data_IF_236603525648
#
_entry.id   IF_236603525648
#
_cell.length_a   1.000
_cell.length_b   1.000
_cell.length_c   1.000
_cell.angle_alpha   90.00
_cell.angle_beta   90.00
_cell.angle_gamma   90.00
#
_symmetry.space_group_name_H-M   'P 1'
#
loop_
_entity.id
_entity.type
_entity.pdbx_description
1 polymer ?
#
# COMPACT_ATOMS: atom_id res chain seq x y z
N UNK A 1 22.19 75.08 36.64
CA UNK A 1 21.26 74.71 37.99
C UNK A 1 20.03 73.72 37.69
N UNK A 2 19.96 72.69 37.86
CA UNK A 2 18.91 71.97 38.39
C UNK A 2 19.22 70.78 37.44
N UNK A 3 19.43 69.80 38.00
CA UNK A 3 19.49 67.53 37.68
C UNK A 3 17.94 67.78 37.63
N UNK A 4 17.71 66.76 36.49
CA UNK A 4 17.56 65.44 37.07
C UNK A 4 16.78 64.59 36.07
N UNK A 5 17.38 63.18 35.60
CA UNK A 5 16.66 61.97 34.91
C UNK A 5 15.31 61.43 34.71
N UNK A 6 15.49 60.83 33.67
CA UNK A 6 14.32 60.07 33.49
C UNK A 6 14.83 59.17 32.58
N UNK A 7 14.64 57.72 32.60
CA UNK A 7 14.90 56.58 32.13
C UNK A 7 13.75 55.99 30.85
N UNK A 8 13.90 56.20 29.94
CA UNK A 8 13.10 55.35 28.48
C UNK A 8 12.73 53.52 28.91
N UNK A 9 11.25 53.40 29.40
CA UNK A 9 10.80 52.01 29.40
C UNK A 9 10.79 51.65 28.03
N UNK A 10 11.36 50.07 27.73
CA UNK A 10 10.77 49.43 26.99
C UNK A 10 9.47 49.70 26.67
N UNK A 11 8.77 49.84 25.30
CA UNK A 11 8.03 49.09 24.30
C UNK A 11 8.43 47.70 23.97
N UNK A 12 7.55 47.02 24.69
CA UNK A 12 7.39 45.72 24.19
C UNK A 12 6.21 45.52 23.17
N UNK A 13 7.00 45.34 21.78
CA UNK A 13 6.12 45.28 21.03
C UNK A 13 5.65 43.23 21.04
N UNK A 14 4.26 43.11 21.61
CA UNK A 14 4.15 42.02 21.62
C UNK A 14 3.43 41.51 19.74
N UNK A 15 4.17 40.66 19.63
CA UNK A 15 4.22 40.08 17.88
C UNK A 15 2.78 38.95 19.11
N UNK A 16 1.74 39.23 18.30
CA UNK A 16 1.10 38.40 17.91
C UNK A 16 1.00 37.24 17.01
N UNK A 17 1.45 36.04 17.85
CA UNK A 17 1.79 34.99 16.65
C UNK A 17 0.58 34.54 16.46
N UNK A 18 0.07 34.57 16.03
CA UNK A 18 -1.19 34.02 15.04
C UNK A 18 -0.56 32.64 15.06
N UNK A 19 -0.96 32.06 15.82
CA UNK A 19 -0.71 30.08 15.86
C UNK A 19 -2.35 29.89 14.63
N UNK A 20 -1.73 29.72 13.79
CA UNK A 20 -2.91 29.08 12.93
C UNK A 20 -2.68 27.33 13.09
N UNK A 21 -3.48 27.21 14.12
CA UNK A 21 -4.07 25.49 14.44
C UNK A 21 -4.58 24.99 13.34
N UNK A 22 -4.27 24.82 12.12
CA UNK A 22 -4.15 23.68 11.19
C UNK A 22 -4.95 22.63 12.27
N UNK A 23 -5.98 22.73 13.11
CA UNK A 23 -6.72 21.16 13.21
C UNK A 23 -6.24 20.39 12.12
N UNK A 24 -5.65 18.95 13.11
CA UNK A 24 -5.49 18.19 11.96
C UNK A 24 -6.95 17.25 11.28
N UNK A 25 -7.38 17.43 10.61
CA UNK A 25 -8.69 16.72 10.24
C UNK A 25 -8.15 15.14 10.48
N UNK A 26 -9.32 14.36 11.05
CA UNK A 26 -8.52 12.85 11.00
C UNK A 26 -8.88 12.64 9.59
N UNK A 27 -7.65 12.48 9.00
CA UNK A 27 -7.52 11.77 7.53
C UNK A 27 -7.50 10.47 8.02
N UNK A 28 -8.78 9.75 8.06
CA UNK A 28 -8.74 8.45 8.06
C UNK A 28 -8.32 7.64 7.37
N UNK A 29 -6.89 7.12 7.56
CA UNK A 29 -6.74 5.67 6.70
C UNK A 29 -7.47 5.54 5.32
N UNK A 30 -8.24 5.21 5.45
CA UNK A 30 -9.10 4.20 4.01
C UNK A 30 -10.33 5.32 4.07
N UNK A 31 -11.09 5.04 2.83
CA UNK A 31 -12.37 5.69 2.95
C UNK A 31 -13.75 5.19 2.45
N UNK A 32 -15.20 5.08 2.70
CA UNK A 32 -16.01 4.06 2.42
C UNK A 32 -17.25 5.77 1.99
N UNK A 33 -18.13 4.93 1.51
CA UNK A 33 -19.47 5.29 0.77
C UNK A 33 -20.35 5.36 2.20
N UNK A 34 -20.88 6.45 2.35
CA UNK A 34 -21.94 7.12 3.17
C UNK A 34 -23.09 7.45 2.89
N UNK A 35 -23.96 6.63 3.74
CA UNK A 35 -26.26 6.57 3.10
C UNK A 35 -25.81 8.20 3.23
N UNK A 36 -26.44 8.91 2.58
CA UNK A 36 -27.04 10.52 2.66
C UNK A 36 -25.68 11.49 2.96
N UNK A 37 -23.99 10.92 2.87
CA UNK A 37 -23.28 11.81 3.18
C UNK A 37 -23.37 11.49 4.84
N UNK A 38 -23.58 10.65 5.87
CA UNK A 38 -23.35 10.47 7.40
C UNK A 38 -22.70 9.49 7.54
N UNK A 39 -21.66 9.93 8.49
CA UNK A 39 -20.51 9.03 8.63
C UNK A 39 -20.98 8.07 9.45
N UNK A 40 -21.88 7.99 10.54
CA UNK A 40 -22.56 6.66 11.12
C UNK A 40 -23.45 5.65 10.32
N UNK A 41 -23.23 6.37 9.04
CA UNK A 41 -23.67 5.35 8.13
C UNK A 41 -22.74 4.95 6.61
N UNK A 42 -22.16 4.11 7.46
CA UNK A 42 -21.14 3.58 6.11
C UNK A 42 -21.77 2.43 5.75
N UNK A 43 -21.80 2.10 4.58
CA UNK A 43 -22.78 1.33 3.35
C UNK A 43 -21.41 0.12 3.81
N UNK A 44 -22.05 -1.34 4.68
CA UNK A 44 -21.62 -2.11 3.70
C UNK A 44 -22.20 -3.44 4.19
N UNK A 45 -22.03 -4.56 4.13
CA UNK A 45 -22.85 -5.75 4.31
C UNK A 45 -23.45 -5.92 5.74
N UNK A 46 -24.17 -6.60 5.78
CA UNK A 46 -24.72 -6.38 7.03
C UNK A 46 -24.39 -7.99 8.34
N UNK A 47 -23.00 -9.07 7.64
CA UNK A 47 -22.47 -9.80 8.15
C UNK A 47 -21.27 -9.68 7.97
N UNK A 48 -20.15 -10.67 8.02
CA UNK A 48 -18.85 -10.59 7.86
C UNK A 48 -18.24 -11.83 6.80
N UNK A 49 -19.84 -11.91 5.88
CA UNK A 49 -19.02 -12.71 4.58
C UNK A 49 -20.51 -12.59 3.63
N UNK A 50 -19.83 -13.03 2.52
CA UNK A 50 -20.89 -13.15 1.40
C UNK A 50 -19.73 -14.01 0.08
N UNK A 51 -20.47 -14.00 -0.79
CA UNK A 51 -20.14 -14.86 -1.69
C UNK A 51 -20.31 -14.27 -3.22
N UNK A 52 -19.10 -14.19 -3.92
CA UNK A 52 -18.76 -13.59 -5.20
C UNK A 52 -18.06 -15.08 -6.04
N UNK A 53 -19.13 -15.18 -6.73
CA UNK A 53 -19.49 -16.33 -8.45
C UNK A 53 -18.78 -15.52 -9.22
N UNK A 54 -17.51 -16.11 -9.54
CA UNK A 54 -16.39 -16.48 -10.83
C UNK A 54 -17.09 -16.85 -11.93
N UNK A 55 -17.50 -15.86 -13.08
CA UNK A 55 -17.89 -16.71 -13.82
C UNK A 55 -16.46 -17.38 -14.94
N UNK A 56 -16.79 -18.43 -15.13
CA UNK A 56 -16.31 -19.51 -15.54
C UNK A 56 -15.84 -19.56 -17.66
N UNK A 57 -16.96 -18.33 -17.93
CA UNK A 57 -16.77 -18.11 -19.56
C UNK A 57 -15.65 -17.09 -19.68
N UNK A 58 -15.65 -16.41 -18.69
CA UNK A 58 -14.59 -14.68 -18.12
C UNK A 58 -13.13 -15.49 -17.77
N UNK A 59 -13.62 -16.16 -17.13
CA UNK A 59 -12.29 -16.88 -16.54
C UNK A 59 -12.17 -18.67 -16.73
N UNK A 60 -11.97 -19.40 -17.30
CA UNK A 60 -11.88 -20.46 -17.77
C UNK A 60 -11.34 -21.18 -16.31
N UNK A 61 -11.18 -22.45 -16.25
CA UNK A 61 -10.24 -23.01 -14.61
C UNK A 61 -8.69 -22.98 -15.53
N UNK A 62 -7.86 -22.51 -14.93
CA UNK A 62 -7.07 -22.49 -14.85
C UNK A 62 -5.78 -21.53 -14.37
N UNK A 63 -4.86 -20.80 -15.16
CA UNK A 63 -3.79 -19.67 -14.45
C UNK A 63 -5.47 -18.52 -14.03
N UNK A 64 -5.92 -18.02 -15.14
CA UNK A 64 -7.07 -17.11 -15.47
C UNK A 64 -7.85 -17.22 -13.75
N UNK A 65 -8.68 -17.78 -13.35
CA UNK A 65 -9.31 -18.25 -12.60
C UNK A 65 -8.66 -18.29 -11.09
N UNK A 66 -7.37 -19.05 -10.80
CA UNK A 66 -6.31 -18.75 -10.04
C UNK A 66 -5.27 -17.49 -9.97
N UNK A 67 -5.70 -16.54 -10.75
CA UNK A 67 -5.30 -14.74 -10.35
C UNK A 67 -6.95 -14.84 -9.70
N UNK A 68 -7.75 -14.69 -10.29
CA UNK A 68 -8.97 -14.34 -9.56
C UNK A 68 -8.96 -14.69 -8.22
N UNK A 69 -8.99 -15.71 -7.64
CA UNK A 69 -9.20 -16.03 -6.59
C UNK A 69 -7.54 -15.51 -5.29
N UNK A 70 -6.59 -15.43 -6.06
CA UNK A 70 -5.82 -14.95 -6.18
C UNK A 70 -5.76 -13.17 -5.28
N UNK A 71 -6.52 -12.64 -6.22
CA UNK A 71 -6.65 -11.29 -5.47
C UNK A 71 -7.84 -11.03 -4.80
N UNK A 72 -9.21 -11.83 -4.17
CA UNK A 72 -9.66 -12.35 -3.57
C UNK A 72 -9.24 -12.84 -2.18
N UNK A 73 -8.13 -13.49 -2.17
CA UNK A 73 -7.18 -14.10 -1.31
C UNK A 73 -6.53 -13.07 -0.35
N UNK A 74 -5.83 -12.57 -1.12
CA UNK A 74 -5.13 -11.34 -1.14
C UNK A 74 -5.87 -10.09 -0.15
N UNK A 75 -7.06 -9.62 -0.68
CA UNK A 75 -8.28 -9.38 0.20
C UNK A 75 -8.84 -9.64 1.47
N UNK A 76 -8.88 -10.96 1.58
CA UNK A 76 -9.60 -11.65 2.75
C UNK A 76 -8.04 -11.72 3.72
N UNK A 77 -7.03 -11.84 3.48
CA UNK A 77 -5.76 -11.95 4.34
C UNK A 77 -5.69 -10.32 5.06
N UNK A 78 -6.52 -10.13 6.18
CA UNK A 78 -6.44 -8.96 6.44
C UNK A 78 -6.99 -9.21 7.70
N UNK A 79 -6.65 -8.00 8.99
CA UNK A 79 -6.92 -8.28 10.37
C UNK A 79 -8.85 -7.84 10.60
N UNK A 80 -9.55 -8.02 9.69
CA UNK A 80 -11.16 -8.25 9.84
C UNK A 80 -11.40 -9.59 9.33
N UNK A 81 -12.88 -9.68 10.12
CA UNK A 81 -13.33 -11.02 10.25
C UNK A 81 -14.23 -11.15 8.52
N UNK A 82 -14.03 -10.16 7.85
CA UNK A 82 -14.85 -10.45 6.64
C UNK A 82 -14.48 -11.46 5.63
N UNK A 83 -14.84 -12.28 5.20
CA UNK A 83 -14.48 -13.27 4.19
C UNK A 83 -15.84 -12.78 3.00
N UNK A 84 -14.57 -12.89 1.73
CA UNK A 84 -15.08 -13.24 0.44
C UNK A 84 -15.26 -14.51 0.15
N UNK A 85 -16.04 -15.25 0.38
CA UNK A 85 -16.02 -16.42 -0.70
C UNK A 85 -16.33 -16.44 -2.15
N UNK A 86 -15.90 -17.65 -2.44
CA UNK A 86 -15.75 -17.70 -4.31
C UNK A 86 -16.37 -19.00 -4.40
N UNK A 87 -16.79 -19.22 -4.94
CA UNK A 87 -17.40 -20.05 -6.30
C UNK A 87 -17.46 -20.01 -7.49
N UNK A 88 -17.86 -20.72 -8.38
CA UNK A 88 -17.72 -20.76 -9.87
C UNK A 88 -18.94 -20.82 -10.70
N UNK A 89 -19.10 -20.29 -11.82
CA UNK A 89 -20.43 -20.40 -12.18
C UNK A 89 -20.17 -20.19 -13.89
N UNK A 90 -21.09 -20.57 -14.73
CA UNK A 90 -21.01 -20.54 -16.38
C UNK A 90 -22.57 -19.59 -16.70
N UNK A 91 -23.20 -19.47 -15.16
CA UNK A 91 -24.30 -18.63 -15.51
C UNK A 91 -24.43 -17.50 -16.59
N UNK A 92 -25.41 -16.88 -16.60
CA UNK A 92 -25.90 -15.21 -17.40
C UNK A 92 -25.23 -14.58 -16.11
N UNK A 93 -23.93 -13.29 -16.32
CA UNK A 93 -23.96 -12.44 -15.51
C UNK A 93 -24.66 -11.22 -15.70
N UNK A 94 -24.42 -10.32 -14.89
CA UNK A 94 -25.39 -8.51 -14.69
C UNK A 94 -25.47 -8.26 -13.79
N UNK A 95 -25.40 -6.67 -13.78
CA UNK A 95 -25.34 -6.39 -12.19
C UNK A 95 -27.08 -5.67 -12.08
N UNK A 96 -27.62 -5.60 -10.78
CA UNK A 96 -28.86 -6.00 -10.05
C UNK A 96 -29.60 -7.09 -10.13
N UNK A 97 -29.19 -8.04 -10.60
CA UNK A 97 -29.64 -9.56 -10.53
C UNK A 97 -29.79 -10.34 -9.17
N UNK A 98 -29.44 -9.65 -8.32
CA UNK A 98 -29.22 -10.36 -6.69
C UNK A 98 -28.22 -10.96 -6.88
N UNK A 99 -27.15 -11.30 -7.09
CA UNK A 99 -25.93 -12.08 -7.32
C UNK A 99 -24.65 -11.25 -6.98
N UNK A 100 -23.87 -11.56 -6.32
CA UNK A 100 -22.20 -10.87 -6.21
C UNK A 100 -21.66 -11.57 -7.62
N UNK A 101 -21.13 -10.68 -8.64
CA UNK A 101 -20.66 -11.47 -9.76
C UNK A 101 -18.58 -11.02 -9.89
N UNK A 102 -18.10 -11.96 -10.75
CA UNK A 102 -16.51 -11.51 -11.09
C UNK A 102 -16.85 -11.86 -12.18
N UNK A 103 -16.49 -11.09 -13.46
CA UNK A 103 -16.52 -11.14 -14.90
C UNK A 103 -15.91 -10.40 -15.71
N UNK A 104 -15.34 -10.59 -17.23
CA UNK A 104 -14.91 -10.04 -18.11
C UNK A 104 -16.01 -9.07 -18.58
N UNK A 105 -15.92 -8.31 -19.22
CA UNK A 105 -16.61 -6.99 -20.29
C UNK A 105 -15.77 -6.09 -20.39
N UNK A 106 -16.21 -5.56 -22.07
CA UNK A 106 -15.34 -4.59 -22.44
C UNK A 106 -15.64 -2.94 -21.76
N UNK A 107 -14.89 -2.32 -20.98
CA UNK A 107 -14.89 -1.27 -20.24
C UNK A 107 -13.50 -0.42 -20.52
N UNK A 108 -13.49 0.78 -20.01
CA UNK A 108 -12.42 1.26 -19.87
C UNK A 108 -11.23 1.66 -18.90
N UNK A 109 -11.80 1.36 -17.75
CA UNK A 109 -10.89 1.37 -16.67
C UNK A 109 -10.38 0.08 -16.38
N UNK A 110 -9.25 -0.59 -15.93
CA UNK A 110 -8.53 -2.11 -15.65
C UNK A 110 -9.77 -2.77 -15.17
N UNK A 111 -10.59 -2.36 -13.99
CA UNK A 111 -11.32 -3.00 -13.26
C UNK A 111 -12.67 -2.10 -12.90
N UNK A 112 -14.04 -2.19 -12.53
CA UNK A 112 -14.63 -1.87 -11.78
C UNK A 112 -15.34 -2.86 -10.84
N UNK A 113 -16.00 -2.30 -9.69
CA UNK A 113 -17.04 -2.67 -8.54
C UNK A 113 -18.22 -1.62 -8.88
N UNK A 114 -19.36 -2.45 -9.07
CA UNK A 114 -20.36 -1.93 -9.50
C UNK A 114 -21.43 -2.41 -8.03
N UNK A 115 -21.05 -1.43 -7.45
CA UNK A 115 -21.78 -1.34 -5.97
C UNK A 115 -23.43 -0.68 -6.06
N UNK A 116 -24.40 -1.91 -5.59
CA UNK A 116 -25.38 -1.79 -5.47
C UNK A 116 -25.87 -1.90 -3.76
N UNK A 117 -26.93 -0.82 -3.61
CA UNK A 117 -26.87 -0.55 -2.03
C UNK A 117 -28.29 0.23 -2.10
N UNK A 118 -28.85 0.03 -0.84
CA UNK A 118 -29.77 0.87 -0.66
C UNK A 118 -29.28 2.11 0.66
N UNK A 119 -30.31 2.92 0.71
CA UNK A 119 -30.10 4.17 1.87
C UNK A 119 -31.38 4.86 1.88
N UNK A 120 -32.17 4.80 2.42
CA UNK A 120 -33.96 5.83 2.82
C UNK A 120 -33.92 5.44 4.35
N UNK A 121 -35.00 6.69 4.76
CA UNK A 121 -35.69 6.56 5.71
C UNK A 121 -37.03 5.90 5.92
N UNK A 122 -37.24 5.09 6.71
CA UNK A 122 -38.46 4.56 7.11
C UNK A 122 -38.35 4.34 8.23
N UNK A 123 -39.48 4.96 9.11
CA UNK A 123 -39.30 4.34 10.63
C UNK A 123 -38.28 3.88 11.11
N UNK A 124 -37.28 4.49 10.77
CA UNK A 124 -35.49 4.14 10.77
C UNK A 124 -34.79 4.17 9.61
N UNK A 125 -33.61 4.20 9.96
CA UNK A 125 -32.66 4.40 8.81
C UNK A 125 -32.18 3.03 8.41
N UNK A 126 -32.12 2.55 7.02
CA UNK A 126 -32.35 1.26 6.45
C UNK A 126 -30.90 1.83 5.48
N UNK A 127 -29.83 0.71 5.52
CA UNK A 127 -28.77 1.31 4.56
C UNK A 127 -27.58 0.08 4.63
N UNK A 128 -27.06 -0.39 3.25
CA UNK A 128 -26.15 -1.33 2.81
C UNK A 128 -25.52 -1.68 1.81
N UNK A 129 -24.96 -2.38 1.58
CA UNK A 129 -24.33 -3.32 0.61
C UNK A 129 -25.73 -4.09 0.15
N UNK A 130 -25.78 -3.98 -0.72
CA UNK A 130 -27.30 -5.39 -1.52
C UNK A 130 -26.54 -6.23 -2.32
N UNK A 131 -25.70 -5.56 -3.90
CA UNK A 131 -25.00 -6.34 -4.55
C UNK A 131 -23.63 -6.29 -4.89
N UNK A 132 -22.40 -5.97 -5.22
CA UNK A 132 -21.52 -6.01 -5.51
C UNK A 132 -20.46 -6.52 -6.56
N UNK A 133 -20.97 -6.36 -8.19
CA UNK A 133 -19.94 -7.10 -9.53
C UNK A 133 -18.81 -6.30 -9.56
N UNK A 134 -17.74 -7.05 -9.42
CA UNK A 134 -16.31 -7.45 -9.98
C UNK A 134 -16.33 -7.08 -11.99
N UNK A 135 -16.12 -6.47 -12.53
CA UNK A 135 -16.08 -6.54 -14.31
C UNK A 135 -14.53 -5.86 -14.10
N UNK A 136 -13.61 -7.24 -14.93
CA UNK A 136 -12.09 -6.94 -15.47
C UNK A 136 -12.58 -6.24 -16.86
N UNK A 137 -11.92 -5.60 -17.44
CA UNK A 137 -11.72 -5.57 -18.58
C UNK A 137 -11.18 -6.38 -19.83
N UNK A 138 -11.97 -6.49 -20.71
CA UNK A 138 -11.69 -7.40 -21.65
C UNK A 138 -11.50 -7.05 -23.22
N UNK A 139 -11.14 -5.59 -23.06
CA UNK A 139 -10.94 -5.15 -24.54
C UNK A 139 -9.71 -4.40 -25.33
N UNK A 140 -8.87 -5.76 -25.14
CA UNK A 140 -7.62 -5.90 -25.70
C UNK A 140 -6.64 -5.57 -24.85
N UNK A 141 -6.73 -5.94 -23.51
CA UNK A 141 -5.74 -5.43 -22.33
C UNK A 141 -5.00 -6.34 -21.88
N UNK A 142 -3.78 -6.16 -22.44
CA UNK A 142 -2.75 -7.25 -21.97
C UNK A 142 -2.82 -7.81 -20.32
N UNK A 143 -3.01 -9.10 -20.19
CA UNK A 143 -3.16 -9.44 -18.45
C UNK A 143 -2.10 -10.26 -18.44
N UNK A 144 -1.41 -10.09 -17.14
CA UNK A 144 -0.92 -11.62 -16.56
C UNK A 144 -1.70 -12.13 -15.51
N UNK A 145 -1.87 -13.23 -15.44
CA UNK A 145 -2.04 -14.52 -14.38
C UNK A 145 -0.87 -14.89 -13.24
N UNK A 146 0.78 -14.47 -13.69
CA UNK A 146 1.84 -14.55 -13.20
C UNK A 146 2.16 -13.71 -11.86
N UNK A 147 2.43 -14.12 -11.02
CA UNK A 147 3.43 -12.80 -9.93
C UNK A 147 4.62 -13.01 -10.19
N UNK A 148 5.54 -12.89 -11.36
CA UNK A 148 6.77 -13.08 -11.81
C UNK A 148 6.98 -11.44 -12.06
N UNK A 149 8.20 -10.95 -11.46
CA UNK A 149 8.18 -9.41 -11.86
C UNK A 149 8.83 -9.13 -14.07
N UNK A 150 8.96 -10.38 -14.26
CA UNK A 150 9.03 -10.48 -15.68
C UNK A 150 7.99 -10.58 -16.48
N UNK A 151 7.03 -11.13 -15.74
CA UNK A 151 5.26 -10.67 -16.89
C UNK A 151 4.43 -9.34 -15.92
N UNK A 152 4.79 -8.60 -14.92
CA UNK A 152 4.72 -7.36 -14.44
C UNK A 152 4.67 -6.07 -14.98
N UNK A 153 4.09 -5.12 -15.63
CA UNK A 153 4.55 -3.90 -16.60
C UNK A 153 5.00 -3.10 -15.55
N UNK A 154 4.44 -3.22 -14.66
CA UNK A 154 5.40 -1.93 -13.34
C UNK A 154 7.42 -2.31 -13.31
N UNK A 155 7.40 -3.69 -13.55
CA UNK A 155 8.42 -3.98 -13.52
C UNK A 155 9.11 -4.07 -15.32
N UNK A 156 9.49 -5.76 -15.24
CA UNK A 156 9.97 -5.93 -16.21
C UNK A 156 9.41 -6.33 -17.51
N UNK A 157 8.18 -6.64 -16.80
CA UNK A 157 6.86 -7.28 -18.25
C UNK A 157 6.53 -6.34 -18.79
N UNK A 158 5.48 -6.52 -19.38
CA UNK A 158 4.61 -5.50 -20.80
C UNK A 158 2.85 -6.03 -19.93
N UNK A 159 2.46 -6.64 -19.18
CA UNK A 159 1.40 -7.06 -18.97
C UNK A 159 0.55 -6.84 -17.58
N UNK A 160 -0.38 -6.46 -17.34
CA UNK A 160 -1.02 -5.77 -15.78
C UNK A 160 -1.66 -6.85 -15.04
N UNK A 161 -1.19 -6.91 -13.62
CA UNK A 161 -1.34 -8.29 -13.29
C UNK A 161 -3.37 -8.47 -12.78
N UNK A 162 -3.70 -9.26 -13.00
CA UNK A 162 -5.17 -9.26 -12.77
C UNK A 162 -5.64 -9.29 -11.36
N UNK A 163 -4.75 -10.08 -10.56
CA UNK A 163 -5.01 -9.92 -9.03
C UNK A 163 -4.78 -8.53 -8.34
N UNK A 164 -3.75 -8.17 -8.60
CA UNK A 164 -3.58 -6.46 -8.06
C UNK A 164 -4.94 -5.64 -8.45
N UNK A 165 -5.47 -5.82 -9.47
CA UNK A 165 -7.09 -5.21 -10.19
C UNK A 165 -7.88 -5.95 -9.44
N UNK A 166 -7.83 -7.36 -9.26
CA UNK A 166 -9.10 -7.75 -8.53
C UNK A 166 -8.87 -7.39 -6.86
N UNK A 167 -8.08 -6.87 -6.33
CA UNK A 167 -7.95 -7.02 -4.70
C UNK A 167 -8.16 -5.33 -4.85
N UNK A 168 -8.22 -4.23 -5.48
CA UNK A 168 -8.61 -3.03 -5.53
C UNK A 168 -10.34 -3.32 -5.58
N UNK A 169 -10.78 -3.84 -6.78
CA UNK A 169 -12.19 -3.83 -6.97
C UNK A 169 -12.87 -5.18 -5.70
N UNK A 170 -11.86 -5.99 -5.09
CA UNK A 170 -12.68 -6.45 -3.66
C UNK A 170 -12.50 -5.22 -2.32
N UNK A 171 -11.68 -4.31 -2.67
CA UNK A 171 -12.19 -3.12 -1.48
C UNK A 171 -13.17 -2.63 -1.54
N UNK A 172 -13.64 -2.06 -2.92
CA UNK A 172 -15.05 -1.53 -3.01
C UNK A 172 -15.91 -2.76 -2.92
N UNK A 173 -15.95 -3.61 -2.88
CA UNK A 173 -17.01 -5.02 -2.56
C UNK A 173 -16.65 -4.77 -1.26
N UNK A 174 -16.22 -4.92 -0.53
CA UNK A 174 -16.15 -4.34 1.01
C UNK A 174 -16.45 -3.23 1.71
N UNK A 175 -16.81 -2.17 0.71
CA UNK A 175 -17.99 -0.97 1.08
C UNK A 175 -16.72 -0.06 0.90
N UNK A 176 -15.44 -0.02 0.89
CA UNK A 176 -14.24 1.06 0.44
C UNK A 176 -14.72 1.92 -0.64
N UNK A 177 -13.61 2.87 -0.22
CA UNK A 177 -13.87 3.98 -1.86
C UNK A 177 -12.10 4.37 -1.73
N UNK A 178 -12.25 5.09 -3.04
CA UNK A 178 -10.54 5.62 -3.08
C UNK A 178 -9.95 5.98 -2.06
N UNK A 179 -8.74 6.00 -1.86
CA UNK A 179 -8.02 6.64 -0.71
C UNK A 179 -6.70 7.77 -1.79
N UNK A 180 -6.77 9.33 -1.84
CA UNK A 180 -5.37 9.83 -2.99
C UNK A 180 -4.32 10.22 -1.93
N UNK A 181 -4.07 10.49 -0.58
CA UNK A 181 -2.91 11.12 0.30
C UNK A 181 -2.06 10.20 0.73
N UNK A 182 -2.30 8.80 0.29
CA UNK A 182 -1.17 7.98 1.17
C UNK A 182 -1.12 6.92 -0.28
N UNK A 183 0.09 6.18 -0.12
CA UNK A 183 0.38 4.97 -0.75
C UNK A 183 -0.73 3.53 -0.30
N UNK A 184 -1.55 3.54 -0.95
CA UNK A 184 -2.31 2.41 -0.55
C UNK A 184 -3.02 1.31 -1.82
N UNK A 185 -3.64 0.49 -1.72
CA UNK A 185 -4.51 -0.59 -2.80
C UNK A 185 -5.70 0.35 -3.44
N UNK A 186 -6.32 0.94 -2.57
CA UNK A 186 -7.28 1.97 -2.96
C UNK A 186 -6.95 3.23 -4.06
N UNK A 187 -5.39 3.45 -4.37
CA UNK A 187 -5.16 3.47 -5.41
C UNK A 187 -4.62 3.28 -6.69
N UNK A 188 -3.39 3.41 -7.00
CA UNK A 188 -2.90 2.61 -8.07
C UNK A 188 -2.39 1.69 -7.38
N UNK A 189 -3.15 0.56 -7.88
CA UNK A 189 -3.35 -0.97 -7.01
C UNK A 189 -1.76 -1.93 -7.95
N UNK A 190 -1.58 -1.62 -9.45
CA UNK A 190 -0.74 -2.38 -10.24
C UNK A 190 0.33 -1.92 -9.58
N UNK A 191 0.74 -1.37 -8.63
CA UNK A 191 1.94 -0.27 -8.08
C UNK A 191 1.97 -0.47 -6.78
N UNK A 192 1.45 -1.59 -6.38
CA UNK A 192 0.75 -1.56 -4.87
C UNK A 192 1.24 -3.48 -4.37
N UNK A 193 2.58 -3.33 -4.48
CA UNK A 193 3.27 -4.85 -4.44
C UNK A 193 4.32 -4.71 -3.30
N UNK A 194 4.54 -6.22 -2.69
CA UNK A 194 5.72 -6.29 -1.93
C UNK A 194 6.37 -7.67 -2.55
N UNK A 195 7.72 -7.00 -2.68
CA UNK A 195 8.78 -7.55 -3.67
C UNK A 195 10.08 -8.03 -2.88
N UNK A 196 10.48 -8.94 -2.70
CA UNK A 196 11.53 -9.87 -2.61
C UNK A 196 12.01 -10.67 -3.82
N UNK A 197 13.24 -10.54 -4.30
CA UNK A 197 13.93 -11.38 -5.53
C UNK A 197 12.91 -11.24 -6.59
N UNK A 198 12.66 -12.54 -7.20
CA UNK A 198 11.90 -12.29 -8.55
C UNK A 198 10.16 -12.35 -8.44
N UNK A 199 9.63 -11.87 -7.63
CA UNK A 199 7.89 -12.41 -7.07
C UNK A 199 7.67 -11.02 -6.87
N UNK A 200 6.63 -10.33 -7.71
CA UNK A 200 5.75 -9.06 -7.20
C UNK A 200 4.64 -9.75 -6.55
N UNK A 201 4.25 -9.57 -5.44
CA UNK A 201 3.30 -9.73 -4.73
C UNK A 201 2.58 -8.92 -4.04
N UNK A 202 1.03 -9.32 -4.43
CA UNK A 202 -0.37 -8.39 -4.07
C UNK A 202 -0.65 -8.76 -2.56
N UNK A 203 -1.48 -7.35 -2.34
CA UNK A 203 -1.60 -7.97 -1.01
C UNK A 203 -2.00 -6.33 -0.33
N UNK A 204 -3.36 -6.24 0.57
CA UNK A 204 -4.25 -5.60 0.71
C UNK A 204 -4.00 -4.08 1.31
N UNK A 205 -2.92 -4.15 1.67
CA UNK A 205 -2.03 -3.00 2.51
C UNK A 205 -2.81 -2.90 3.85
N UNK A 206 -2.65 -1.32 4.53
CA UNK A 206 -2.82 -0.87 6.03
C UNK A 206 -4.08 -0.50 5.97
N UNK A 207 -4.21 0.85 5.19
CA UNK A 207 -5.52 1.14 4.62
C UNK A 207 -6.68 0.58 4.64
N UNK A 208 -6.82 -0.36 3.53
CA UNK A 208 -7.56 -1.13 3.39
C UNK A 208 -8.12 -1.99 4.31
N UNK A 209 -7.12 -2.69 4.73
CA UNK A 209 -7.20 -3.45 6.38
C UNK A 209 -7.87 -2.54 7.36
N UNK A 210 -7.53 -1.15 7.33
CA UNK A 210 -7.81 -0.25 8.57
C UNK A 210 -9.38 -0.03 8.34
N UNK A 211 -9.91 0.47 7.03
CA UNK A 211 -11.33 0.59 6.50
C UNK A 211 -11.82 -0.50 6.90
N UNK A 212 -11.55 -1.90 6.56
CA UNK A 212 -12.57 -3.23 6.69
C UNK A 212 -12.61 -3.61 7.95
N UNK A 213 -11.47 -2.93 9.17
CA UNK A 213 -12.02 -3.25 10.35
C UNK A 213 -13.03 -2.23 10.98
N UNK A 214 -13.04 -0.84 10.18
CA UNK A 214 -13.95 0.10 10.85
C UNK A 214 -14.92 -0.51 10.43
N UNK A 215 -15.46 -1.11 8.94
CA UNK A 215 -16.70 -1.85 8.60
C UNK A 215 -17.08 -2.95 9.09
N UNK A 216 -16.24 -3.87 9.91
CA UNK A 216 -16.75 -4.92 10.12
C UNK A 216 -15.83 -5.67 11.43
N UNK A 217 -15.33 -4.71 12.04
CA UNK A 217 -14.63 -4.78 13.32
C UNK A 217 -13.47 -5.98 13.11
N UNK A 218 -12.77 -6.10 13.99
CA UNK A 218 -11.29 -7.12 14.00
C UNK A 218 -11.68 -8.88 14.31
N UNK A 219 -10.82 -9.50 13.77
CA UNK A 219 -11.01 -10.78 14.14
C UNK A 219 -9.86 -11.09 14.99
N UNK A 220 -10.10 -12.38 15.67
CA UNK A 220 -9.64 -13.01 17.08
C UNK A 220 -8.72 -13.04 17.18
N UNK A 221 -7.49 -13.18 15.70
CA UNK A 221 -5.87 -13.26 15.81
C UNK A 221 -5.48 -12.36 16.37
N UNK A 222 -3.67 -12.37 17.10
CA UNK A 222 -3.12 -11.12 16.98
C UNK A 222 -3.22 -10.34 15.81
N UNK A 223 -2.87 -10.97 14.17
CA UNK A 223 -2.86 -10.56 13.01
C UNK A 223 -1.89 -9.06 13.15
N UNK A 224 -1.00 -9.45 13.34
CA UNK A 224 0.77 -8.79 13.23
C UNK A 224 1.02 -8.64 11.73
N UNK A 225 1.61 -7.53 11.23
CA UNK A 225 2.13 -7.81 10.05
C UNK A 225 2.57 -6.17 9.52
N UNK A 226 4.25 -5.91 9.97
CA UNK A 226 4.34 -4.81 9.52
C UNK A 226 5.87 -5.00 8.01
N UNK A 227 5.79 -4.40 7.46
CA UNK A 227 6.24 -4.44 5.85
C UNK A 227 7.28 -2.98 5.75
N UNK A 228 7.91 -3.32 4.83
CA UNK A 228 9.09 -2.84 3.57
C UNK A 228 8.04 -2.57 2.25
N UNK A 229 8.33 -1.72 1.62
CA UNK A 229 8.19 -1.42 0.84
C UNK A 229 8.86 -0.52 -0.21
N UNK A 230 9.44 -0.38 -1.35
CA UNK A 230 10.28 0.42 -2.08
C UNK A 230 9.36 0.90 -3.34
N UNK A 231 7.63 1.09 -2.98
CA UNK A 231 7.13 1.98 -3.75
C UNK A 231 6.81 2.65 -2.50
N UNK A 232 6.32 4.38 -2.84
CA UNK A 232 5.83 5.28 -2.46
C UNK A 232 4.72 6.69 -2.72
N UNK A 233 3.89 7.23 -2.35
CA UNK A 233 3.37 7.94 -2.61
C UNK A 233 3.92 9.10 -3.15
N UNK A 234 3.63 9.34 -5.09
CA UNK A 234 3.94 10.50 -5.79
C UNK A 234 3.09 11.63 -5.72
N UNK A 235 1.54 11.32 -6.09
CA UNK A 235 0.91 12.02 -5.80
C UNK A 235 -0.96 11.72 -5.80
N UNK A 236 -1.05 12.33 -6.29
CA UNK A 236 -2.88 12.00 -6.79
C UNK A 236 -3.14 12.07 -8.09
N UNK A 237 -4.30 11.55 -8.54
CA UNK A 237 -4.74 11.04 -10.19
C UNK A 237 -6.00 11.16 -9.81
N UNK A 238 -6.81 12.58 -9.58
CA UNK A 238 -8.60 12.35 -8.97
C UNK A 238 -8.48 11.68 -7.76
N UNK A 239 -9.65 11.09 -7.33
CA UNK A 239 -9.56 10.21 -6.27
C UNK A 239 -8.57 8.90 -6.25
N UNK A 240 -7.87 8.50 -6.95
CA UNK A 240 -6.64 7.68 -6.99
C UNK A 240 -5.54 8.25 -6.46
N UNK A 241 -4.25 7.44 -5.51
CA UNK A 241 -3.13 8.18 -5.06
C UNK A 241 -2.99 7.67 -6.26
N UNK A 242 -1.76 8.28 -6.62
CA UNK A 242 -0.48 8.21 -7.51
C UNK A 242 0.91 7.27 -6.67
N UNK A 243 1.47 6.31 -7.09
CA UNK A 243 2.64 5.32 -6.97
C UNK A 243 4.06 5.56 -7.60
N UNK A 244 5.22 5.61 -6.39
CA UNK A 244 6.01 5.48 -7.78
C UNK A 244 7.63 4.65 -6.41
N UNK A 245 8.63 4.16 -7.61
CA UNK A 245 9.76 3.67 -6.62
C UNK A 245 10.57 4.72 -5.82
N UNK A 246 10.77 4.12 -4.47
CA UNK A 246 11.38 5.03 -3.77
C UNK A 246 12.66 5.54 -4.18
N UNK A 247 13.39 6.24 -3.80
CA UNK A 247 14.42 6.83 -4.05
C UNK A 247 15.65 6.76 -3.22
N UNK A 248 16.95 7.08 -3.55
CA UNK A 248 17.94 7.23 -2.76
C UNK A 248 18.69 9.12 -2.61
N UNK A 249 18.47 9.31 -1.62
CA UNK A 249 18.76 11.20 -1.31
C UNK A 249 20.44 11.11 -1.25
N UNK A 250 21.32 12.21 -1.52
CA UNK A 250 22.15 12.52 -1.20
C UNK A 250 22.73 12.72 0.07
N UNK A 251 23.32 12.95 0.73
CA UNK A 251 24.43 13.09 2.24
C UNK A 251 23.29 13.80 3.01
N UNK A 252 23.39 15.07 1.90
CA UNK A 252 21.91 16.30 2.68
C UNK A 252 20.94 16.29 2.73
N UNK A 253 20.42 15.11 2.20
CA UNK A 253 19.06 14.65 1.66
C UNK A 253 17.94 16.25 1.20
N UNK A 254 19.36 16.77 0.23
CA UNK A 254 18.50 17.41 -0.67
C UNK A 254 18.33 17.50 -1.99
N UNK A 255 19.02 16.18 -2.73
CA UNK A 255 18.95 15.85 -3.65
C UNK A 255 18.92 14.41 -3.82
N UNK A 256 17.92 13.98 -4.96
CA UNK A 256 17.83 12.51 -5.86
C UNK A 256 19.42 12.12 -6.35
N UNK A 257 19.85 10.99 -5.97
CA UNK A 257 21.31 10.76 -6.78
C UNK A 257 20.78 10.47 -8.46
N UNK A 258 21.88 10.20 -9.18
CA UNK A 258 21.42 10.01 -10.59
C UNK A 258 20.55 8.48 -10.60
N UNK A 259 19.69 8.43 -11.64
CA UNK A 259 19.28 7.46 -11.63
C UNK A 259 19.96 6.46 -12.97
N UNK A 260 19.76 5.29 -12.63
CA UNK A 260 20.52 4.71 -14.17
C UNK A 260 19.07 3.27 -13.88
N UNK A 261 19.06 2.71 -15.03
CA UNK A 261 18.16 1.24 -14.61
C UNK A 261 18.90 -0.51 -14.97
N UNK A 262 18.57 -0.86 -13.96
CA UNK A 262 19.68 -1.87 -13.25
C UNK A 262 18.68 -3.33 -13.54
N UNK A 263 18.91 -4.30 -14.41
CA UNK A 263 18.18 -5.54 -14.99
C UNK A 263 16.83 -5.22 -14.97
N UNK A 264 16.61 -4.18 -15.56
CA UNK A 264 15.02 -3.48 -15.78
C UNK A 264 14.32 -2.75 -15.21
N UNK A 265 15.34 -2.41 -13.81
CA UNK A 265 14.46 -1.81 -12.74
C UNK A 265 14.96 -0.45 -12.33
N UNK A 266 14.23 1.00 -11.99
CA UNK A 266 15.24 1.96 -11.71
C UNK A 266 16.31 1.78 -10.72
N UNK A 267 16.78 2.26 -10.49
CA UNK A 267 18.38 2.27 -9.44
C UNK A 267 19.24 3.49 -9.39
N UNK A 268 20.09 3.48 -8.68
CA UNK A 268 20.82 4.95 -8.71
C UNK A 268 22.43 4.36 -8.74
N UNK A 269 22.82 5.58 -8.95
CA UNK A 269 24.53 5.50 -8.82
C UNK A 269 25.03 5.77 -7.61
N UNK A 270 25.85 4.77 -6.68
CA UNK A 270 26.55 5.49 -5.67
C UNK A 270 27.79 5.65 -5.62
N UNK A 271 28.60 6.27 -4.77
CA UNK A 271 30.04 6.38 -4.96
C UNK A 271 30.73 5.42 -3.56
N UNK A 272 31.72 4.20 -3.23
CA UNK A 272 32.18 3.87 -2.25
C UNK A 272 32.61 5.25 -0.93
N UNK A 273 32.14 4.42 0.30
CA UNK A 273 32.31 5.71 1.44
C UNK A 273 31.56 6.80 1.36
N UNK A 274 31.02 6.64 0.63
CA UNK A 274 29.87 7.97 0.97
C UNK A 274 28.72 7.55 1.57
N UNK A 275 28.59 8.54 1.84
CA UNK A 275 26.99 8.49 2.82
C UNK A 275 25.96 8.65 2.15
N UNK A 276 24.96 7.85 1.69
CA UNK A 276 23.62 7.88 1.12
C UNK A 276 22.47 7.78 2.19
N UNK A 277 21.15 8.05 1.60
CA UNK A 277 19.88 8.28 2.01
C UNK A 277 18.87 7.17 1.42
N UNK A 278 19.04 5.99 1.03
CA UNK A 278 17.64 5.41 0.77
C UNK A 278 16.43 5.80 1.44
N UNK A 279 15.41 5.96 0.68
CA UNK A 279 13.90 5.86 0.78
C UNK A 279 13.40 4.50 1.18
N UNK A 280 12.46 3.97 2.10
CA UNK A 280 11.70 3.17 2.06
C UNK A 280 10.15 3.37 2.29
N UNK A 281 9.48 2.49 2.40
CA UNK A 281 7.88 3.04 2.85
C UNK A 281 7.97 1.80 3.60
N UNK A 282 7.45 2.34 4.80
CA UNK A 282 7.20 1.52 5.90
C UNK A 282 5.67 1.22 6.13
N UNK A 283 5.16 0.29 6.66
CA UNK A 283 3.50 -0.17 6.54
C UNK A 283 3.17 -0.68 7.62
N UNK A 284 2.11 -0.66 8.57
CA UNK A 284 1.74 -1.84 9.13
C UNK A 284 0.38 -2.23 9.22
N UNK A 285 0.04 -3.46 8.06
CA UNK A 285 -1.14 -3.89 7.64
C UNK A 285 -1.71 -4.62 9.12
N UNK A 286 -1.25 -4.96 10.10
CA UNK A 286 -1.68 -5.54 11.24
C UNK A 286 -2.90 -5.11 12.40
N UNK A 287 -3.08 -4.89 13.26
CA UNK A 287 -4.66 -4.35 14.05
C UNK A 287 -3.31 -4.13 15.73
N UNK A 288 -2.15 -4.52 15.42
CA UNK A 288 -1.42 -3.85 17.10
C UNK A 288 -0.58 -2.39 16.72
N UNK A 289 -0.08 -2.16 17.79
CA UNK A 289 1.21 -1.19 17.52
C UNK A 289 2.12 -1.72 18.06
N UNK A 290 3.18 -1.89 17.16
CA UNK A 290 4.83 -2.20 17.81
C UNK A 290 5.20 -1.21 17.86
N UNK A 291 6.57 -1.21 19.15
CA UNK A 291 7.03 -0.14 19.67
C UNK A 291 8.71 -0.65 19.12
N UNK A 292 9.38 0.29 19.31
CA UNK A 292 11.45 -0.32 18.76
C UNK A 292 11.21 -1.31 17.64
N UNK A 293 10.30 -1.11 16.55
CA UNK A 293 10.67 -1.79 15.69
C UNK A 293 11.80 -1.98 14.78
N UNK A 294 12.94 -3.28 15.14
CA UNK A 294 14.61 -3.32 14.80
C UNK A 294 14.57 -3.21 13.02
N UNK A 295 15.38 -2.39 12.55
CA UNK A 295 15.74 -2.52 11.23
C UNK A 295 16.79 -2.85 10.49
N UNK A 296 17.46 -3.48 9.45
CA UNK A 296 18.78 -3.94 9.44
C UNK A 296 18.85 -3.13 7.92
N UNK A 297 20.09 -2.54 7.52
CA UNK A 297 19.89 -2.09 5.90
C UNK A 297 21.08 -2.74 5.31
N UNK A 298 21.51 -3.96 4.27
CA UNK A 298 22.01 -4.61 3.83
C UNK A 298 22.52 -4.27 2.22
N UNK A 299 23.36 -4.71 1.71
CA UNK A 299 23.96 -4.84 0.38
C UNK A 299 23.81 -6.23 0.01
N UNK A 300 23.05 -6.74 -0.82
CA UNK A 300 23.00 -7.90 -1.74
C UNK A 300 23.68 -8.17 -2.75
N UNK A 301 23.99 -9.45 -3.15
CA UNK A 301 24.94 -9.28 -4.55
C UNK A 301 23.54 -9.79 -5.83
N UNK A 302 22.34 -10.11 -5.64
CA UNK A 302 21.32 -10.03 -6.44
C UNK A 302 19.64 -9.36 -5.45
N UNK A 303 18.76 -10.18 -6.17
CA UNK A 303 17.37 -8.96 -5.89
C UNK A 303 16.50 -9.37 -4.61
N UNK A 304 17.15 -10.78 -4.35
CA UNK A 304 16.87 -10.94 -2.88
C UNK A 304 17.40 -11.09 -1.50
N UNK A 305 17.21 -10.16 -0.54
CA UNK A 305 17.39 -9.28 0.73
C UNK A 305 16.90 -10.44 1.67
N UNK A 306 18.24 -10.62 2.28
CA UNK A 306 18.47 -11.91 3.60
C UNK A 306 19.39 -11.74 4.18
N UNK A 307 19.34 -12.50 5.39
CA UNK A 307 19.75 -12.47 6.64
C UNK A 307 21.60 -12.55 6.37
N UNK A 308 22.11 -13.07 4.85
CA UNK A 308 23.41 -13.67 4.56
C UNK A 308 23.79 -12.07 3.95
N UNK A 309 23.67 -11.14 3.44
CA UNK A 309 23.71 -10.06 2.98
C UNK A 309 24.70 -9.68 3.79
N UNK A 310 25.13 -8.83 3.52
CA UNK A 310 26.34 -8.02 4.33
C UNK A 310 25.20 -6.28 4.52
N UNK A 311 25.36 -6.60 5.98
CA UNK A 311 24.60 -5.59 6.78
C UNK A 311 25.54 -4.59 7.12
N UNK A 312 25.20 -3.30 6.72
CA UNK A 312 25.87 -1.94 6.27
C UNK A 312 25.20 -0.72 7.83
N UNK A 313 24.34 -1.26 8.10
CA UNK A 313 23.41 -0.19 8.75
C UNK A 313 22.20 -0.92 9.53
N UNK A 314 21.46 0.20 10.50
CA UNK A 314 19.99 -0.33 11.15
C UNK A 314 19.85 0.24 12.69
N UNK A 315 18.81 0.00 12.94
CA UNK A 315 18.51 0.81 13.91
C UNK A 315 17.36 0.38 14.11
N UNK A 316 16.23 1.32 15.69
CA UNK A 316 14.82 1.13 15.40
C UNK A 316 14.01 2.07 14.82
N UNK A 317 13.42 1.68 14.43
CA UNK A 317 11.68 2.73 14.10
C UNK A 317 10.84 2.85 15.58
N UNK A 318 10.23 4.16 16.09
CA UNK A 318 9.24 4.02 16.97
C UNK A 318 7.95 3.54 17.12
N UNK A 319 7.04 3.93 17.25
CA UNK A 319 5.72 3.47 17.15
C UNK A 319 5.69 3.31 15.65
N UNK A 320 5.12 2.02 15.13
CA UNK A 320 4.26 1.99 14.35
C UNK A 320 2.99 1.51 14.77
N UNK A 321 2.10 2.29 14.06
CA UNK A 321 0.82 2.40 14.69
C UNK A 321 0.00 1.21 13.42
N UNK A 322 -1.37 0.85 13.48
CA UNK A 322 -1.97 0.20 12.72
C UNK A 322 -2.46 1.52 11.79
N UNK A 323 -2.37 1.16 10.44
CA UNK A 323 -2.77 2.03 9.34
C UNK A 323 -1.91 3.17 9.00
N UNK A 324 -0.41 3.02 9.57
CA UNK A 324 0.51 3.78 9.09
C UNK A 324 1.29 3.39 8.15
N UNK A 325 1.41 4.49 6.99
CA UNK A 325 2.24 4.30 6.36
C UNK A 325 2.98 5.76 5.87
N UNK A 326 4.45 5.40 6.08
CA UNK A 326 5.35 6.37 5.71
C UNK A 326 6.66 5.88 5.06
N UNK A 327 6.95 7.27 3.95
CA UNK A 327 8.17 6.81 3.54
C UNK A 327 9.29 7.56 4.63
N UNK A 328 10.46 6.78 4.85
CA UNK A 328 11.67 6.72 5.47
C UNK A 328 12.50 7.49 5.04
N UNK A 329 13.63 8.11 5.40
CA UNK A 329 14.71 8.42 4.90
C UNK A 329 16.39 7.81 5.98
N UNK A 330 17.04 7.19 5.37
CA UNK A 330 17.92 6.22 6.45
C UNK A 330 19.17 6.50 5.53
N UNK A 331 19.74 7.47 6.83
CA UNK A 331 21.55 7.75 6.74
C UNK A 331 22.50 6.47 6.48
N UNK A 332 23.03 5.71 5.35
CA UNK A 332 24.00 4.74 5.17
C UNK A 332 25.05 5.19 4.87
N UNK A 333 26.32 4.08 4.73
CA UNK A 333 27.29 4.66 4.44
C UNK A 333 27.41 3.60 3.23
N UNK A 334 28.13 3.55 2.39
CA UNK A 334 28.35 2.59 1.48
C UNK A 334 29.61 1.86 1.62
N UNK A 335 29.76 0.89 1.82
CA UNK A 335 31.10 0.52 2.00
C UNK A 335 32.43 0.06 1.19
N UNK A 336 33.46 0.69 1.31
CA UNK A 336 34.69 0.97 0.51
C UNK A 336 35.35 -0.47 -0.23
N UNK A 337 34.65 -1.36 0.16
CA UNK A 337 35.22 -2.51 -0.16
C UNK A 337 34.37 -3.42 -1.39
N UNK A 338 33.33 -2.76 -1.79
CA UNK A 338 32.33 -3.36 -2.75
C UNK A 338 33.10 -2.92 -4.41
N UNK A 339 32.66 -3.55 -4.63
CA UNK A 339 33.47 -3.79 -6.73
C UNK A 339 33.20 -2.44 -7.50
N UNK A 340 33.64 -1.60 -7.84
CA UNK A 340 33.59 -0.09 -9.03
C UNK A 340 32.84 -1.01 -9.82
N UNK A 341 31.96 -0.82 -10.85
CA UNK A 341 31.07 -0.69 -11.83
C UNK A 341 30.32 -2.15 -11.72
N UNK A 342 30.24 -2.56 -10.64
CA UNK A 342 29.28 -3.76 -10.13
C UNK A 342 27.88 -3.45 -9.03
N UNK A 343 27.04 -3.97 -9.60
CA UNK A 343 25.20 -4.03 -9.18
C UNK A 343 25.30 -4.70 -7.91
N UNK A 344 24.32 -3.70 -7.60
CA UNK A 344 24.33 -4.30 -5.96
C UNK A 344 22.96 -4.13 -5.51
N UNK A 345 22.24 -4.58 -4.47
CA UNK A 345 20.90 -4.40 -4.24
C UNK A 345 20.98 -3.87 -2.87
N UNK A 346 20.66 -2.18 -2.83
CA UNK A 346 20.34 -2.20 -1.29
C UNK A 346 19.50 -2.17 -0.63
N UNK A 347 19.00 -2.93 0.30
CA UNK A 347 17.76 -3.56 0.84
C UNK A 347 17.65 -3.00 2.58
N UNK A 348 16.18 -3.11 2.97
CA UNK A 348 15.84 -3.01 4.59
C UNK A 348 15.25 -4.42 4.75
N UNK A 349 15.72 -4.93 6.20
CA UNK A 349 14.57 -5.63 6.67
C UNK A 349 14.24 -5.19 7.66
N UNK A 350 12.77 -4.71 7.93
CA UNK A 350 12.05 -4.74 8.96
C UNK A 350 11.88 -5.86 9.90
N UNK A 351 11.36 -5.12 11.02
CA UNK A 351 11.75 -6.40 12.08
C UNK A 351 13.07 -7.15 12.39
N UNK A 352 14.16 -7.05 12.41
CA UNK A 352 15.38 -7.51 11.61
C UNK A 352 15.67 -8.98 12.69
N UNK A 353 15.35 -8.43 14.02
CA UNK A 353 15.67 -9.47 15.58
C UNK A 353 14.45 -10.34 15.38
N UNK A 354 13.34 -10.66 14.75
CA UNK A 354 12.41 -11.08 14.45
C UNK A 354 11.64 -11.59 15.82
N UNK A 355 11.11 -10.46 15.84
CA UNK A 355 10.82 -10.13 17.52
C UNK A 355 9.40 -9.83 17.25
N UNK A 356 8.64 -10.07 16.56
CA UNK A 356 7.19 -9.42 16.07
C UNK A 356 6.71 -10.99 15.65
N UNK A 357 5.45 -11.85 16.38
CA UNK A 357 4.97 -12.80 15.54
C UNK A 357 3.92 -12.51 14.33
N UNK A 358 4.45 -12.54 13.19
CA UNK A 358 3.76 -11.65 12.08
C UNK A 358 3.00 -13.27 11.27
N UNK A 359 2.13 -12.87 10.65
CA UNK A 359 1.20 -13.27 9.72
C UNK A 359 1.73 -13.80 8.81
N UNK A 360 2.73 -12.71 7.92
CA UNK A 360 4.09 -13.46 7.03
C UNK A 360 5.02 -11.77 7.56
N UNK A 361 5.90 -12.70 7.51
CA UNK A 361 7.67 -11.82 7.61
C UNK A 361 8.38 -11.96 5.89
N UNK A 362 7.72 -12.49 4.78
CA UNK A 362 8.14 -12.28 3.61
C UNK A 362 7.90 -10.88 2.96
N UNK A 363 6.81 -10.04 3.47
CA UNK A 363 6.87 -8.05 2.69
C UNK A 363 7.38 -7.71 4.41
N UNK A 364 8.47 -7.78 4.62
CA UNK A 364 9.31 -7.40 6.00
C UNK A 364 10.80 -6.60 5.17
N UNK A 365 10.80 -7.07 3.40
CA UNK A 365 11.87 -6.63 3.09
C UNK A 365 11.71 -6.16 1.61
N UNK A 366 12.24 -4.64 1.74
CA UNK A 366 12.36 -4.16 0.34
C UNK A 366 14.14 -3.84 -0.30
N UNK A 367 14.20 -3.50 -1.73
CA UNK A 367 15.50 -3.21 -1.98
C UNK A 367 15.48 -2.05 -3.18
N UNK A 368 16.40 -1.68 -3.49
CA UNK A 368 16.87 -0.41 -4.37
C UNK A 368 17.90 -0.98 -5.46
N UNK A 369 17.98 -0.97 -6.51
CA UNK A 369 19.55 -1.68 -7.61
C UNK A 369 20.09 -0.36 -6.99
N UNK A 370 21.29 -0.59 -7.09
CA UNK A 370 22.77 0.31 -6.90
C UNK A 370 23.47 0.11 -7.60
N UNK A 371 24.27 0.82 -8.71
CA UNK A 371 25.84 1.18 -9.19
C UNK A 371 26.92 1.44 -8.15
N UNK A 372 27.71 0.44 -7.52
CA UNK A 372 28.61 1.12 -7.58
C UNK A 372 29.66 1.80 -8.37
N UNK A 373 30.15 3.29 -8.23
CA UNK A 373 30.73 3.92 -9.25
C UNK A 373 32.46 3.87 -7.92
#
# INVERSE_FOLDING_TARGET
MKFNLFNPYLLAASAIISACFILPKPTQAASWLECNGDSGKKLRWSGNSTTARINTISFPPGSLLQSVERGINATNTNPSPFVINTTTETGGVGSGNGQNEIYANSISPPGVAQMRYHCYWLFGWHYGLDEVDIVLDSSGRSWTTSQSKSSNTVYTGSRLPIDAVINHEAGHYLGLMHVNWEYNVMGDSWRHHHTNGSTARTYFGEDASHGSRVLYGSQNSTFNDVSASHWRRTGASGEYSSHGRVRIRNAANTATLSGITIAGEPGYRVNRGSTVRPEFTIENNGKQTHNNVSYGIYISSNDYISYSDTRIGGGLFGSIHPADVYTTTIPVTIPNNLNPGQNYWLGIIVDENNTISEVSGSNNRAYIPIRVD
#
